data_IF_892177727253
#
_entry.id   IF_892177727253
#
_cell.length_a   1.000
_cell.length_b   1.000
_cell.length_c   1.000
_cell.angle_alpha   90.00
_cell.angle_beta   90.00
_cell.angle_gamma   90.00
#
_symmetry.space_group_name_H-M   'P 1'
#
loop_
_entity.id
_entity.type
_entity.pdbx_description
1 polymer ?
#
# COMPACT_ATOMS: atom_id res chain seq x y z
N UNK A 1 -68.35 18.46 -62.68
CA UNK A 1 -68.23 20.04 -62.49
C UNK A 1 -67.24 20.13 -61.31
N UNK A 2 -66.41 20.86 -61.62
CA UNK A 2 -64.95 21.49 -60.21
C UNK A 2 -65.16 22.51 -59.26
N UNK A 3 -65.16 22.24 -58.10
CA UNK A 3 -63.84 22.88 -57.04
C UNK A 3 -64.09 22.55 -55.53
N UNK A 4 -62.91 21.92 -55.26
CA UNK A 4 -62.63 22.03 -53.49
C UNK A 4 -63.18 22.64 -52.42
N UNK A 5 -63.05 21.81 -51.41
CA UNK A 5 -62.73 22.97 -50.06
C UNK A 5 -62.27 21.22 -48.89
N UNK A 6 -61.13 22.03 -48.33
CA UNK A 6 -60.19 21.86 -47.04
C UNK A 6 -60.15 20.31 -46.83
N UNK A 7 -58.58 20.12 -46.85
CA UNK A 7 -57.45 20.05 -45.71
C UNK A 7 -57.61 19.39 -44.16
N UNK A 8 -57.01 18.28 -43.90
CA UNK A 8 -56.20 18.30 -42.93
C UNK A 8 -55.24 16.38 -42.52
N UNK A 9 -54.63 16.58 -43.33
CA UNK A 9 -53.59 15.29 -42.83
C UNK A 9 -52.82 15.35 -41.25
N UNK A 10 -52.83 14.41 -40.75
CA UNK A 10 -52.53 14.55 -39.27
C UNK A 10 -50.88 14.56 -39.37
N UNK A 11 -50.39 15.56 -38.22
CA UNK A 11 -49.35 15.97 -38.14
C UNK A 11 -48.23 15.09 -38.01
N UNK A 12 -46.68 14.91 -38.64
CA UNK A 12 -46.02 14.03 -38.82
C UNK A 12 -44.95 13.56 -38.10
N UNK A 13 -44.73 12.85 -37.19
CA UNK A 13 -43.57 12.51 -36.34
C UNK A 13 -42.61 13.24 -36.26
N UNK A 14 -42.43 14.57 -35.08
CA UNK A 14 -41.30 15.52 -34.78
C UNK A 14 -40.61 14.44 -33.82
N UNK A 15 -39.69 14.01 -34.33
CA UNK A 15 -38.51 13.34 -33.55
C UNK A 15 -37.83 14.80 -32.96
N UNK A 16 -37.75 14.99 -32.34
CA UNK A 16 -36.75 16.39 -31.44
C UNK A 16 -35.39 15.52 -31.56
N UNK A 17 -34.58 15.74 -32.13
CA UNK A 17 -33.34 15.13 -31.67
C UNK A 17 -32.58 16.44 -30.24
N UNK A 18 -32.85 15.77 -29.93
CA UNK A 18 -31.96 16.80 -28.74
C UNK A 18 -30.09 16.40 -28.53
N UNK A 19 -29.59 17.93 -29.40
CA UNK A 19 -28.63 18.19 -29.38
C UNK A 19 -28.17 18.79 -27.89
N UNK A 20 -27.70 17.79 -27.25
CA UNK A 20 -27.13 18.10 -25.80
C UNK A 20 -25.41 18.92 -26.91
N UNK A 21 -25.97 19.87 -26.87
CA UNK A 21 -24.31 20.80 -26.54
C UNK A 21 -23.55 20.05 -24.99
N UNK A 22 -22.79 19.52 -25.24
CA UNK A 22 -21.54 18.89 -23.95
C UNK A 22 -20.83 20.04 -24.19
N UNK A 23 -20.70 21.50 -23.20
CA UNK A 23 -19.00 22.31 -23.15
C UNK A 23 -18.29 21.64 -22.84
N UNK A 24 -17.19 21.93 -22.91
CA UNK A 24 -16.34 21.08 -22.27
C UNK A 24 -16.42 20.96 -20.95
N UNK A 25 -15.79 19.87 -20.65
CA UNK A 25 -15.58 19.52 -18.95
C UNK A 25 -14.19 20.45 -18.74
N UNK A 26 -14.44 21.27 -18.23
CA UNK A 26 -13.51 21.91 -16.84
C UNK A 26 -13.05 20.58 -15.93
N UNK A 27 -11.81 20.20 -16.19
CA UNK A 27 -11.09 18.75 -15.58
C UNK A 27 -10.71 19.63 -14.71
N UNK A 28 -11.86 19.78 -13.57
CA UNK A 28 -11.96 20.13 -11.73
C UNK A 28 -11.66 18.19 -11.44
N UNK A 29 -10.67 17.50 -11.33
CA UNK A 29 -10.43 16.41 -10.76
C UNK A 29 -10.71 16.48 -9.23
N UNK A 30 -11.64 15.40 -9.19
CA UNK A 30 -12.38 14.75 -7.56
C UNK A 30 -11.15 15.00 -6.91
N UNK A 31 -11.25 15.29 -5.57
CA UNK A 31 -10.19 14.78 -4.66
C UNK A 31 -9.20 13.85 -5.24
N UNK A 32 -8.38 14.07 -5.16
CA UNK A 32 -7.53 12.75 -5.37
C UNK A 32 -7.31 12.03 -4.37
N UNK A 33 -7.85 10.72 -4.79
CA UNK A 33 -7.42 9.84 -3.48
C UNK A 33 -6.08 9.88 -2.33
N UNK A 34 -5.82 10.41 -1.05
CA UNK A 34 -4.59 9.78 -0.67
C UNK A 34 -4.23 8.45 -0.19
N UNK A 35 -3.85 7.54 -1.40
CA UNK A 35 -3.38 6.10 -1.09
C UNK A 35 -2.41 6.14 -0.09
N UNK A 36 -1.51 7.15 0.50
CA UNK A 36 -0.65 7.08 1.36
C UNK A 36 -1.00 7.39 2.97
N UNK A 37 -2.63 7.42 2.86
CA UNK A 37 -3.14 7.99 3.84
C UNK A 37 -3.37 7.08 5.11
N UNK A 38 -2.60 7.50 6.36
CA UNK A 38 -2.08 6.87 7.63
C UNK A 38 -1.00 5.73 7.42
N UNK A 39 0.00 6.21 6.03
CA UNK A 39 1.39 5.73 6.73
C UNK A 39 2.21 6.41 7.64
N UNK A 40 3.02 5.57 8.22
CA UNK A 40 3.96 6.36 9.41
C UNK A 40 3.01 6.72 10.68
N UNK A 41 2.01 5.32 10.83
CA UNK A 41 1.44 5.16 11.89
C UNK A 41 1.17 4.24 12.46
N UNK A 42 1.44 4.26 14.11
CA UNK A 42 1.18 3.09 14.44
C UNK A 42 2.26 2.23 15.41
N UNK A 43 1.94 1.21 16.20
CA UNK A 43 3.79 0.68 16.27
C UNK A 43 4.44 0.12 15.79
N UNK A 44 5.99 0.56 15.89
CA UNK A 44 6.65 -0.48 15.10
C UNK A 44 7.64 -1.35 15.89
N UNK A 45 7.74 -1.75 17.26
CA UNK A 45 7.82 -2.91 18.11
C UNK A 45 6.97 -2.92 18.72
N UNK A 46 6.92 -4.35 18.75
CA UNK A 46 6.10 -5.43 19.31
C UNK A 46 7.21 -6.46 20.25
N UNK A 47 6.71 -6.93 21.31
CA UNK A 47 7.42 -7.72 22.51
C UNK A 47 6.26 -8.88 22.40
N UNK A 48 6.91 -10.16 22.16
CA UNK A 48 6.05 -11.47 21.99
C UNK A 48 6.95 -12.22 22.99
N UNK A 49 6.72 -12.64 24.43
CA UNK A 49 7.62 -13.09 25.99
C UNK A 49 8.94 -12.68 25.24
N UNK A 50 10.20 -13.39 24.95
CA UNK A 50 11.41 -12.83 24.82
C UNK A 50 11.88 -12.17 23.55
N UNK A 51 11.05 -12.87 22.66
CA UNK A 51 10.83 -12.13 21.06
C UNK A 51 10.87 -10.49 21.09
N UNK A 52 11.48 -9.84 20.25
CA UNK A 52 11.66 -8.08 19.93
C UNK A 52 11.13 -8.44 18.44
N UNK A 53 10.32 -7.73 17.86
CA UNK A 53 9.95 -7.71 16.54
C UNK A 53 9.81 -6.11 16.26
N UNK A 54 10.64 -5.97 15.34
CA UNK A 54 10.78 -4.83 14.58
C UNK A 54 9.88 -4.91 13.27
N UNK A 55 8.37 -3.76 12.62
CA UNK A 55 8.20 -4.40 11.49
C UNK A 55 8.51 -2.75 10.75
N UNK A 56 8.73 -2.09 9.75
CA UNK A 56 8.87 -1.25 9.56
C UNK A 56 7.74 -0.84 8.77
N UNK A 57 7.24 1.07 8.76
CA UNK A 57 5.87 1.19 8.12
C UNK A 57 5.96 1.89 6.93
N UNK A 58 7.25 1.68 6.27
CA UNK A 58 7.65 2.72 5.06
C UNK A 58 8.71 1.56 4.08
N UNK A 59 8.47 1.65 3.23
CA UNK A 59 9.42 0.80 2.26
C UNK A 59 9.35 1.29 0.47
N UNK A 60 10.46 1.18 -0.35
CA UNK A 60 10.20 1.66 -1.72
C UNK A 60 11.26 0.31 -2.32
N UNK A 61 10.54 0.18 -3.40
CA UNK A 61 10.42 -1.32 -4.42
C UNK A 61 11.32 -0.99 -5.41
N UNK A 62 12.16 -0.04 -5.60
CA UNK A 62 13.06 0.51 -6.83
C UNK A 62 13.98 -0.08 -6.78
N UNK A 63 14.63 -1.00 -6.44
CA UNK A 63 15.52 -1.92 -6.87
C UNK A 63 17.20 -1.30 -7.09
N UNK A 64 17.35 -0.46 -5.56
CA UNK A 64 18.53 0.13 -5.35
C UNK A 64 19.21 -0.41 -4.76
N UNK A 65 18.91 -1.50 -4.31
CA UNK A 65 19.37 -2.61 -2.97
C UNK A 65 18.79 -1.78 -1.73
N UNK A 66 17.97 -1.02 -0.95
CA UNK A 66 17.96 -0.47 0.09
C UNK A 66 16.30 -0.28 0.40
N UNK A 67 15.97 -0.66 1.75
CA UNK A 67 14.90 -1.07 1.49
C UNK A 67 13.55 -1.31 0.53
N UNK A 68 14.27 -2.56 -0.18
CA UNK A 68 13.70 -3.03 -1.74
C UNK A 68 12.01 -3.94 -0.98
N UNK A 69 12.71 -4.49 0.26
CA UNK A 69 11.77 -5.17 0.56
C UNK A 69 10.94 -5.16 2.11
N UNK A 70 9.84 -5.64 2.41
CA UNK A 70 9.22 -5.80 3.48
C UNK A 70 9.08 -7.26 4.15
N UNK A 71 9.58 -6.99 5.30
CA UNK A 71 9.52 -8.04 6.36
C UNK A 71 9.61 -7.63 7.56
N UNK A 72 9.14 -8.31 8.75
CA UNK A 72 9.70 -7.93 9.83
C UNK A 72 11.22 -8.53 10.49
N UNK A 73 12.08 -7.77 11.52
CA UNK A 73 12.99 -7.38 11.70
C UNK A 73 13.22 -8.22 13.37
N UNK A 74 13.97 -9.38 13.88
CA UNK A 74 13.74 -9.78 14.77
C UNK A 74 15.28 -10.06 15.85
N UNK A 75 15.02 -10.31 17.01
CA UNK A 75 16.15 -10.54 17.76
C UNK A 75 16.53 -12.53 17.54
N UNK A 76 17.16 -12.92 17.81
CA UNK A 76 18.18 -14.02 18.17
C UNK A 76 16.73 -14.93 19.13
N UNK A 77 15.76 -14.46 20.34
CA UNK A 77 15.05 -14.88 20.68
C UNK A 77 13.61 -15.61 19.78
N UNK A 78 13.53 -15.15 18.71
CA UNK A 78 12.07 -15.56 17.72
C UNK A 78 12.76 -16.70 17.35
N UNK A 79 11.64 -17.76 17.32
CA UNK A 79 11.57 -19.27 16.90
C UNK A 79 10.91 -19.48 15.92
N UNK A 80 10.01 -18.46 15.30
CA UNK A 80 9.52 -18.50 14.31
C UNK A 80 8.58 -17.56 13.96
N UNK A 81 7.75 -17.15 12.46
CA UNK A 81 7.10 -16.13 12.15
C UNK A 81 5.97 -17.22 11.50
N UNK A 82 5.12 -17.31 11.74
CA UNK A 82 3.95 -17.96 10.75
C UNK A 82 2.88 -17.56 10.19
N UNK A 83 2.17 -17.78 9.59
CA UNK A 83 0.94 -16.68 8.66
C UNK A 83 1.09 -15.63 8.41
N UNK A 84 2.22 -15.28 8.00
CA UNK A 84 2.56 -13.80 7.79
C UNK A 84 1.63 -13.65 6.51
N UNK A 85 1.03 -12.57 6.53
CA UNK A 85 -0.19 -11.84 5.23
C UNK A 85 0.27 -10.75 5.18
N UNK A 86 0.11 -10.24 3.64
CA UNK A 86 -0.14 -8.73 3.69
C UNK A 86 -1.40 -8.64 2.10
N UNK A 87 -1.89 -8.04 2.81
CA UNK A 87 -3.13 -7.18 1.88
C UNK A 87 -3.82 -5.71 1.33
N UNK A 88 -4.06 -5.49 0.57
CA UNK A 88 -4.22 -3.97 -0.51
C UNK A 88 -5.30 -3.56 0.87
N UNK A 89 -5.29 -2.29 0.48
CA UNK A 89 -6.27 -1.07 1.41
C UNK A 89 -7.79 -1.64 1.23
N UNK A 90 -7.94 -2.68 -0.04
CA UNK A 90 -9.85 -3.23 0.10
C UNK A 90 -9.30 -4.48 0.63
N UNK A 91 -8.50 -5.07 1.32
CA UNK A 91 -8.51 -6.40 1.76
C UNK A 91 -8.28 -7.32 0.81
N UNK A 92 -7.66 -7.44 -0.50
CA UNK A 92 -7.66 -8.68 -1.58
C UNK A 92 -5.51 -8.93 -0.84
N UNK A 93 -5.68 -10.02 -0.91
CA UNK A 93 -3.93 -10.97 -0.78
C UNK A 93 -2.93 -10.16 -1.74
N UNK A 94 -2.12 -9.48 -1.32
CA UNK A 94 -0.97 -9.54 -2.07
C UNK A 94 0.18 -10.35 -1.61
N UNK A 95 0.50 -10.92 -0.50
CA UNK A 95 1.21 -11.44 -0.40
C UNK A 95 1.38 -12.59 1.26
N UNK A 96 1.41 -13.61 0.98
CA UNK A 96 1.26 -14.63 1.88
C UNK A 96 2.59 -15.97 2.11
N UNK A 97 3.46 -16.39 3.30
CA UNK A 97 3.96 -17.33 3.81
C UNK A 97 3.00 -17.84 4.80
N UNK A 98 3.03 -18.85 4.47
CA UNK A 98 2.98 -20.11 5.63
C UNK A 98 3.98 -19.71 7.24
N UNK A 99 5.20 -19.85 6.67
CA UNK A 99 5.90 -19.42 7.82
C UNK A 99 7.50 -19.42 7.01
N UNK A 100 7.70 -17.37 7.73
CA UNK A 100 8.70 -16.65 7.08
C UNK A 100 10.28 -17.14 7.19
N UNK A 101 10.66 -17.38 6.31
CA UNK A 101 12.03 -17.80 6.70
C UNK A 101 13.17 -16.43 7.06
N UNK A 102 13.31 -16.12 8.04
CA UNK A 102 14.44 -15.16 8.47
C UNK A 102 15.39 -14.97 8.07
N UNK A 103 16.48 -15.89 7.31
CA UNK A 103 17.52 -16.21 6.74
C UNK A 103 17.39 -15.85 5.34
N UNK A 104 16.43 -16.19 4.69
CA UNK A 104 16.28 -16.03 3.26
C UNK A 104 15.79 -15.01 2.82
N UNK A 105 16.69 -13.98 2.03
CA UNK A 105 16.22 -12.43 1.19
C UNK A 105 14.76 -13.30 0.61
N UNK A 106 14.74 -14.32 -0.15
CA UNK A 106 13.51 -13.82 -1.25
C UNK A 106 11.99 -14.74 -0.61
N UNK A 107 12.11 -14.88 0.73
CA UNK A 107 10.79 -14.29 1.43
C UNK A 107 10.33 -13.96 2.04
N UNK A 108 10.65 -12.20 2.35
CA UNK A 108 10.35 -10.93 2.17
C UNK A 108 9.56 -10.36 0.91
N UNK A 109 8.78 -9.88 1.21
CA UNK A 109 7.93 -9.16 0.37
C UNK A 109 8.42 -8.54 -0.68
N UNK A 110 8.64 -8.16 -1.70
CA UNK A 110 9.56 -7.32 -2.82
C UNK A 110 7.95 -6.62 -3.37
N UNK A 111 7.04 -6.59 -2.86
CA UNK A 111 5.77 -5.06 -3.19
C UNK A 111 4.64 -5.86 -4.45
N UNK A 112 5.68 -7.12 -4.63
CA UNK A 112 4.35 -7.55 -6.36
C UNK A 112 3.06 -8.07 -5.90
N UNK A 113 2.28 -8.04 -6.11
CA UNK A 113 1.07 -8.66 -5.97
C UNK A 113 1.28 -10.21 -6.63
N UNK A 114 0.12 -11.52 -6.69
CA UNK A 114 0.37 -12.57 -7.37
C UNK A 114 0.49 -12.18 -8.80
N UNK A 115 -0.19 -11.72 -9.16
CA UNK A 115 0.07 -11.17 -10.53
C UNK A 115 0.90 -10.55 -10.94
N UNK A 116 1.95 -10.33 -10.32
CA UNK A 116 3.22 -9.50 -10.62
C UNK A 116 3.22 -7.56 -11.12
N UNK A 117 2.40 -7.70 -10.41
CA UNK A 117 1.89 -5.98 -10.81
C UNK A 117 2.87 -5.88 -9.36
N UNK A 118 4.01 -4.05 -9.16
CA UNK A 118 3.98 -3.48 -8.23
C UNK A 118 2.91 -2.57 -8.04
N UNK A 119 2.58 -3.07 -6.36
CA UNK A 119 1.73 -2.40 -5.74
C UNK A 119 2.31 -0.70 -4.78
N UNK A 120 1.22 -0.02 -4.90
CA UNK A 120 1.69 1.14 -4.31
C UNK A 120 0.23 2.07 -3.35
N UNK A 121 1.00 2.43 -2.22
CA UNK A 121 0.25 3.01 -1.36
C UNK A 121 0.04 1.71 -0.37
N UNK A 122 -0.79 1.73 0.78
CA UNK A 122 -1.17 1.72 2.24
C UNK A 122 -1.42 0.19 1.75
N UNK A 123 -0.92 -0.73 2.37
CA UNK A 123 -1.62 -1.84 3.35
C UNK A 123 -1.12 -2.39 4.66
N UNK A 124 -1.94 -3.37 4.94
CA UNK A 124 -2.29 -3.97 5.93
C UNK A 124 -1.03 -5.54 6.02
N UNK A 125 -0.75 -6.06 7.05
CA UNK A 125 0.06 -6.98 7.91
C UNK A 125 -0.02 -7.58 8.45
N UNK A 126 0.17 -9.11 8.16
CA UNK A 126 -0.32 -9.59 10.23
C UNK A 126 0.13 -11.08 10.37
N UNK A 127 1.41 -11.73 11.65
CA UNK A 127 1.65 -12.42 11.42
C UNK A 127 1.07 -13.61 12.59
N UNK A 128 1.62 -14.64 13.11
CA UNK A 128 1.88 -15.24 14.08
C UNK A 128 3.36 -15.29 14.55
N UNK A 129 3.70 -14.66 15.74
CA UNK A 129 5.17 -14.86 16.81
C UNK A 129 5.05 -15.48 17.06
N UNK A 130 6.27 -16.71 17.58
CA UNK A 130 6.60 -17.65 18.70
C UNK A 130 7.60 -17.34 18.70
N UNK A 131 8.23 -17.19 20.35
CA UNK A 131 9.53 -17.02 21.01
C UNK A 131 10.05 -18.28 20.95
N UNK A 132 11.83 -18.64 21.77
CA UNK A 132 11.76 -19.92 22.07
C UNK A 132 11.51 -20.65 22.92
N UNK A 133 10.78 -20.32 24.00
CA UNK A 133 9.92 -20.40 25.11
C UNK A 133 8.33 -21.24 24.14
N UNK A 134 7.94 -20.95 23.35
CA UNK A 134 6.75 -21.49 22.90
C UNK A 134 5.89 -20.22 23.56
N UNK A 135 5.58 -18.76 23.50
CA UNK A 135 5.14 -17.79 24.02
C UNK A 135 4.56 -17.49 22.52
N UNK A 136 3.33 -17.11 22.56
CA UNK A 136 3.12 -16.60 20.88
C UNK A 136 1.87 -15.65 21.18
N UNK A 137 2.16 -14.62 20.10
CA UNK A 137 1.15 -13.42 19.88
C UNK A 137 0.60 -13.39 18.22
N UNK A 138 -0.23 -13.03 17.77
CA UNK A 138 -0.73 -12.24 16.62
C UNK A 138 -0.64 -10.61 16.63
N UNK A 139 0.45 -10.41 15.29
CA UNK A 139 1.04 -9.09 15.53
C UNK A 139 0.23 -8.28 13.94
N UNK A 140 -0.99 -7.63 14.15
CA UNK A 140 -0.96 -6.75 12.86
C UNK A 140 -0.71 -5.44 13.10
N UNK A 141 -0.97 -4.49 12.19
CA UNK A 141 -0.70 -3.28 11.84
C UNK A 141 -0.79 -3.12 10.08
N UNK A 142 -0.40 -1.84 9.33
CA UNK A 142 0.18 -1.24 7.97
C UNK A 142 1.55 -0.57 8.23
N UNK A 143 1.64 -0.71 7.14
CA UNK A 143 2.66 -0.15 6.18
C UNK A 143 2.43 0.81 4.82
N UNK A 144 3.22 1.26 4.04
CA UNK A 144 2.99 1.71 2.93
C UNK A 144 4.32 1.18 2.05
N UNK A 145 3.71 1.22 0.69
CA UNK A 145 4.71 1.23 -0.14
C UNK A 145 4.90 2.59 -1.11
N UNK A 146 6.30 2.71 -1.84
CA UNK A 146 6.42 3.91 -2.44
C UNK A 146 7.18 3.92 -3.49
N UNK A 147 6.50 4.06 -5.03
CA UNK A 147 7.48 3.81 -5.77
C UNK A 147 8.64 4.29 -6.28
N UNK A 148 8.59 5.73 -5.74
CA UNK A 148 10.04 6.56 -6.32
C UNK A 148 10.16 7.09 -7.44
N UNK A 149 9.11 6.68 -8.50
CA UNK A 149 8.78 6.92 -9.66
C UNK A 149 8.16 8.34 -10.18
N UNK A 150 8.09 8.88 -9.29
CA UNK A 150 7.50 10.55 -9.03
C UNK A 150 7.65 10.70 -7.88
N UNK A 151 7.86 11.88 -7.43
CA UNK A 151 8.02 12.20 -5.88
C UNK A 151 6.72 12.16 -4.93
N UNK A 152 6.90 11.34 -4.10
CA UNK A 152 5.57 11.95 -2.77
C UNK A 152 5.74 12.16 -1.79
N UNK A 153 4.43 13.12 -1.29
CA UNK A 153 4.17 13.86 -0.43
C UNK A 153 3.73 12.77 0.70
N UNK A 154 4.40 12.39 1.71
CA UNK A 154 4.07 11.68 2.77
C UNK A 154 3.80 12.66 3.98
N UNK A 155 2.59 12.60 4.86
CA UNK A 155 2.13 13.07 5.86
C UNK A 155 2.87 12.74 7.11
N UNK A 156 3.97 13.27 7.95
CA UNK A 156 4.84 12.96 8.97
C UNK A 156 5.74 11.99 8.77
N UNK A 157 6.54 12.15 7.70
CA UNK A 157 7.71 10.95 7.16
C UNK A 157 8.80 11.19 8.39
N UNK A 158 8.82 11.82 9.39
CA UNK A 158 9.95 12.19 10.66
C UNK A 158 9.41 10.71 11.26
N UNK A 159 8.02 10.43 11.10
CA UNK A 159 7.71 8.99 11.93
C UNK A 159 7.51 7.65 11.13
N UNK A 160 8.11 7.78 9.91
CA UNK A 160 8.18 6.56 9.32
C UNK A 160 9.73 5.80 9.08
N UNK A 161 9.56 4.91 9.60
CA UNK A 161 10.63 3.94 9.83
C UNK A 161 11.05 3.08 8.36
N UNK A 162 12.12 2.90 8.11
CA UNK A 162 12.55 1.99 7.10
C UNK A 162 13.55 0.82 7.46
N UNK A 163 13.32 -0.34 6.80
CA UNK A 163 14.00 -1.72 7.46
C UNK A 163 15.37 -1.52 7.43
N UNK A 164 16.01 -0.39 7.09
CA UNK A 164 17.50 -0.23 7.20
C UNK A 164 18.03 0.57 8.64
N UNK A 165 16.85 0.87 9.39
CA UNK A 165 17.00 1.76 10.74
C UNK A 165 16.74 0.64 12.14
N UNK A 166 17.23 -0.72 11.68
CA UNK A 166 16.98 -2.17 12.52
C UNK A 166 18.06 -1.85 13.29
N UNK A 167 18.20 -1.77 14.96
CA UNK A 167 19.18 -2.34 16.15
C UNK A 167 19.67 -3.26 15.71
N UNK A 168 19.09 -4.55 15.27
CA UNK A 168 19.64 -5.59 15.07
C UNK A 168 19.03 -6.62 16.25
N UNK A 169 18.75 -6.24 17.15
CA UNK A 169 17.91 -7.27 18.13
C UNK A 169 16.06 -6.77 18.25
N UNK A 170 15.87 -6.41 16.93
CA UNK A 170 14.10 -6.56 17.02
C UNK A 170 13.70 -4.83 17.42
N UNK A 171 14.50 -4.23 17.19
CA UNK A 171 14.35 -3.00 17.89
C UNK A 171 14.16 -1.61 16.56
N UNK A 172 14.31 -0.75 16.92
CA UNK A 172 14.42 0.59 16.03
C UNK A 172 15.58 1.57 16.71
N UNK A 173 16.66 1.98 15.82
CA UNK A 173 17.64 3.23 15.60
C UNK A 173 17.11 4.05 15.31
N UNK A 174 16.80 5.19 15.27
CA UNK A 174 16.49 6.24 14.85
C UNK A 174 17.51 7.20 14.82
N UNK A 175 19.39 6.79 15.21
CA UNK A 175 19.98 7.62 14.55
C UNK A 175 20.66 6.77 13.41
N UNK A 176 20.17 5.86 13.20
CA UNK A 176 20.83 5.07 11.40
C UNK A 176 19.81 5.86 10.53
N UNK A 177 20.57 6.21 9.19
CA UNK A 177 19.62 6.93 7.96
C UNK A 177 18.86 5.68 7.60
N UNK A 178 17.80 6.52 6.93
CA UNK A 178 17.27 5.36 6.41
C UNK A 178 17.76 5.10 4.93
N UNK A 179 18.75 5.58 4.64
CA UNK A 179 19.02 5.80 3.09
C UNK A 179 18.66 5.99 1.95
N UNK A 180 17.09 6.44 1.98
CA UNK A 180 16.61 7.09 0.93
C UNK A 180 17.13 7.92 0.74
N UNK A 181 16.75 8.40 -0.81
CA UNK A 181 16.89 9.49 -1.74
C UNK A 181 15.98 9.98 -1.78
N UNK A 182 15.36 10.87 -0.82
CA UNK A 182 15.05 12.28 0.07
C UNK A 182 14.23 13.14 -1.14
N UNK A 183 14.95 13.62 -1.77
CA UNK A 183 15.22 14.50 -2.98
C UNK A 183 14.73 13.48 -4.58
N UNK A 184 14.87 12.21 -4.50
CA UNK A 184 13.79 11.89 -5.53
C UNK A 184 12.86 11.28 -5.18
N UNK A 185 12.76 10.78 -3.54
CA UNK A 185 11.12 10.16 -3.82
C UNK A 185 10.58 11.16 -3.26
N UNK A 186 10.38 11.60 -2.29
CA UNK A 186 9.68 12.32 -0.92
C UNK A 186 9.81 14.09 -1.76
N UNK A 187 8.51 14.46 -1.17
CA UNK A 187 8.41 16.16 -1.39
C UNK A 187 8.85 16.91 -0.04
#
# INVERSE_FOLDING_TARGET
MKRALFLKVPLALLTAVILFACKPNDDEGGPQEDIYAGCCSGPLEYEVGAARVFVPNLFTANADGRNDRFAPLVNGNTRRIDNFQIRNRDGELLYEAATLDLNVHSSSWDGRSPGGELYSGRFTFSMDVVDENGVSARIEGAACLVLCDTPVIINNLEDCFFSLQHDGEGGVDGNLPAEEDESSCFE
#
